data_IF_010135786822
#
_entry.id   IF_010135786822
#
_cell.length_a   1.000
_cell.length_b   1.000
_cell.length_c   1.000
_cell.angle_alpha   90.00
_cell.angle_beta   90.00
_cell.angle_gamma   90.00
#
_symmetry.space_group_name_H-M   'P 1'
#
loop_
_entity.id
_entity.type
_entity.pdbx_description
1 polymer ?
#
# COMPACT_ATOMS: atom_id res chain seq x y z
N UNK A 1 36.99 -59.62 23.49
CA UNK A 1 37.37 -58.39 23.66
C UNK A 1 37.09 -57.22 22.23
N UNK A 2 35.87 -56.88 22.58
CA UNK A 2 35.32 -55.69 21.35
C UNK A 2 35.64 -54.85 21.85
N UNK A 3 36.02 -53.98 21.25
CA UNK A 3 36.10 -52.19 21.51
C UNK A 3 34.56 -51.76 21.01
N UNK A 4 33.95 -51.05 21.83
CA UNK A 4 32.90 -50.40 21.16
C UNK A 4 33.41 -48.74 21.35
N UNK A 5 33.27 -48.01 20.14
CA UNK A 5 34.13 -46.61 19.94
C UNK A 5 32.64 -45.69 20.22
N UNK A 6 32.45 -45.02 21.30
CA UNK A 6 31.19 -44.09 21.39
C UNK A 6 31.91 -42.99 20.89
N UNK A 7 30.96 -43.28 19.68
CA UNK A 7 30.92 -41.36 18.62
C UNK A 7 29.97 -40.57 19.25
N UNK A 8 30.93 -39.68 19.97
CA UNK A 8 30.08 -38.69 20.57
C UNK A 8 29.43 -37.62 19.61
N UNK A 9 28.58 -37.53 19.63
CA UNK A 9 27.70 -36.43 18.77
C UNK A 9 27.79 -35.28 19.49
N UNK A 10 28.82 -34.30 19.11
CA UNK A 10 28.63 -33.04 19.34
C UNK A 10 27.38 -32.21 19.19
N UNK A 11 26.88 -32.24 19.83
CA UNK A 11 25.94 -31.09 19.64
C UNK A 11 26.63 -29.45 19.53
N UNK A 12 26.86 -29.50 18.65
CA UNK A 12 27.31 -27.69 18.27
C UNK A 12 26.18 -26.80 18.74
N UNK A 13 26.55 -26.60 19.68
CA UNK A 13 26.00 -25.25 20.44
C UNK A 13 26.05 -24.21 19.48
N UNK A 14 24.69 -23.60 18.73
CA UNK A 14 24.23 -22.48 17.26
C UNK A 14 24.22 -21.46 18.90
N UNK A 15 25.37 -21.28 19.43
CA UNK A 15 25.52 -19.61 20.21
C UNK A 15 24.74 -18.70 18.76
N UNK A 16 23.67 -18.25 19.24
CA UNK A 16 23.61 -17.08 18.47
C UNK A 16 24.01 -16.11 18.79
N UNK A 17 25.21 -15.85 17.61
CA UNK A 17 25.76 -15.00 17.50
C UNK A 17 24.68 -13.69 17.62
N UNK A 18 25.06 -13.20 18.69
CA UNK A 18 24.26 -11.33 18.52
C UNK A 18 25.05 -11.32 17.64
N UNK A 19 24.56 -10.50 16.10
CA UNK A 19 25.21 -10.03 15.59
C UNK A 19 24.88 -8.45 16.17
N UNK A 20 26.09 -8.13 16.91
CA UNK A 20 26.35 -6.51 17.05
C UNK A 20 26.19 -5.96 15.98
N UNK A 21 25.59 -5.30 16.09
CA UNK A 21 25.02 -3.53 15.11
C UNK A 21 26.06 -3.70 13.90
N UNK A 22 25.92 -4.50 12.96
CA UNK A 22 26.33 -3.85 11.56
C UNK A 22 25.24 -2.92 11.24
N UNK A 23 24.89 -1.68 11.67
CA UNK A 23 24.68 -1.03 11.39
C UNK A 23 24.95 0.21 10.02
N UNK A 24 25.22 -0.70 8.63
CA UNK A 24 25.89 0.14 7.88
C UNK A 24 24.50 1.11 7.15
N UNK A 25 24.82 2.11 7.81
CA UNK A 25 23.67 3.33 6.94
C UNK A 25 22.28 3.68 7.79
N UNK A 26 21.41 3.13 8.53
CA UNK A 26 20.93 3.57 9.11
C UNK A 26 21.04 4.47 10.44
N UNK A 27 20.29 5.11 9.94
CA UNK A 27 20.21 6.62 11.40
C UNK A 27 19.64 5.79 12.18
N UNK A 28 20.75 5.45 13.11
CA UNK A 28 20.54 4.71 14.22
C UNK A 28 19.87 5.89 16.00
N UNK A 29 19.88 7.00 15.50
CA UNK A 29 19.76 7.95 16.48
C UNK A 29 18.45 9.07 15.88
N UNK A 30 17.88 8.95 15.03
CA UNK A 30 16.65 9.35 14.25
C UNK A 30 15.48 8.71 15.40
N UNK A 31 14.96 9.23 15.99
CA UNK A 31 13.71 9.17 17.13
C UNK A 31 12.52 9.23 16.16
N UNK A 32 11.82 7.85 15.83
CA UNK A 32 10.56 7.94 15.59
C UNK A 32 9.47 7.73 16.12
N UNK A 33 8.48 8.68 15.87
CA UNK A 33 7.10 8.40 16.81
C UNK A 33 6.28 7.48 15.73
N UNK A 34 6.18 5.79 16.44
CA UNK A 34 5.51 5.08 15.73
C UNK A 34 4.55 4.69 16.29
N UNK A 35 2.69 4.70 15.72
CA UNK A 35 1.38 4.47 16.19
C UNK A 35 1.43 2.50 16.04
N UNK A 36 1.15 1.91 16.93
CA UNK A 36 1.08 0.25 16.95
C UNK A 36 -0.18 -0.03 17.09
N UNK A 37 -1.24 0.73 17.70
CA UNK A 37 -2.66 0.42 17.61
C UNK A 37 -3.44 2.15 17.96
N UNK A 38 -4.90 2.12 17.73
CA UNK A 38 -5.71 3.05 17.92
C UNK A 38 -5.23 4.12 18.53
N UNK A 39 -4.55 4.04 20.31
CA UNK A 39 -4.00 4.73 21.08
C UNK A 39 -2.83 4.77 21.36
N UNK A 40 -2.01 3.58 20.92
CA UNK A 40 -0.88 2.99 21.13
C UNK A 40 0.67 3.81 20.28
N UNK A 41 1.09 4.51 21.06
CA UNK A 41 2.67 5.25 20.16
C UNK A 41 4.06 4.75 21.03
N UNK A 42 4.59 4.68 20.15
CA UNK A 42 6.45 4.04 20.91
C UNK A 42 6.90 5.09 19.96
N UNK A 43 8.18 5.53 20.52
CA UNK A 43 9.17 6.25 20.62
C UNK A 43 10.46 5.45 20.39
N UNK A 44 10.90 5.06 18.95
CA UNK A 44 12.05 4.47 18.36
C UNK A 44 13.21 4.53 17.65
N UNK A 45 13.74 3.95 16.76
CA UNK A 45 14.87 3.68 15.95
C UNK A 45 14.22 3.53 14.92
N UNK A 46 15.14 4.29 13.74
CA UNK A 46 14.92 3.37 12.22
C UNK A 46 15.18 2.04 12.40
N UNK A 47 16.34 1.48 13.54
CA UNK A 47 16.76 -0.16 13.22
C UNK A 47 15.63 -0.51 13.51
N UNK A 48 15.02 0.01 14.94
CA UNK A 48 13.83 -0.95 15.69
C UNK A 48 12.77 -1.28 14.56
N UNK A 49 12.27 0.01 14.30
CA UNK A 49 11.29 0.13 13.24
C UNK A 49 11.20 -1.30 11.59
N UNK A 50 12.63 -1.05 11.50
CA UNK A 50 13.05 -2.40 10.59
C UNK A 50 12.97 -3.98 11.60
N UNK A 51 13.58 -3.94 12.60
CA UNK A 51 13.19 -5.31 13.58
C UNK A 51 11.57 -5.29 13.83
N UNK A 52 10.93 -4.21 14.01
CA UNK A 52 9.28 -4.83 14.13
C UNK A 52 8.82 -5.19 12.89
N UNK A 53 9.18 -4.57 11.69
CA UNK A 53 8.53 -5.18 10.54
C UNK A 53 9.06 -6.68 10.25
N UNK A 54 10.23 -6.99 10.76
CA UNK A 54 10.74 -8.44 10.72
C UNK A 54 10.18 -9.69 11.57
N UNK A 55 9.50 -9.05 12.48
CA UNK A 55 8.72 -9.59 13.40
C UNK A 55 6.97 -9.40 13.15
N UNK A 56 6.83 -8.87 11.86
CA UNK A 56 5.64 -9.09 11.11
C UNK A 56 4.60 -8.27 12.57
N UNK A 57 5.11 -7.28 13.25
CA UNK A 57 4.83 -5.39 13.26
C UNK A 57 4.00 -4.53 12.60
N UNK A 58 2.59 -4.25 12.40
CA UNK A 58 2.16 -3.37 11.73
C UNK A 58 2.51 -1.48 12.62
N UNK A 59 2.57 -1.05 11.82
CA UNK A 59 2.63 0.21 12.68
C UNK A 59 2.78 1.34 11.21
N UNK A 60 2.07 2.87 11.52
CA UNK A 60 2.05 3.74 10.98
C UNK A 60 3.17 4.48 11.73
N UNK A 61 4.41 5.33 10.74
CA UNK A 61 4.96 6.28 11.24
C UNK A 61 4.49 7.69 11.29
N UNK A 62 4.58 8.21 12.26
CA UNK A 62 3.68 9.25 12.61
C UNK A 62 4.50 10.84 12.89
N UNK A 63 5.80 10.03 12.28
CA UNK A 63 6.84 11.32 12.72
C UNK A 63 6.62 13.00 12.44
N UNK A 64 6.35 12.81 11.05
CA UNK A 64 6.12 14.08 9.91
C UNK A 64 4.55 14.54 10.24
N UNK A 65 3.61 14.32 11.04
CA UNK A 65 2.60 15.09 11.64
C UNK A 65 2.23 15.09 13.70
N UNK A 66 3.31 14.24 14.13
CA UNK A 66 3.10 14.46 15.78
C UNK A 66 4.73 14.75 15.81
N UNK A 67 4.79 16.40 16.29
CA UNK A 67 6.22 16.70 16.67
C UNK A 67 6.63 15.68 18.03
N UNK A 68 8.41 15.46 18.03
CA UNK A 68 8.36 14.60 19.42
C UNK A 68 8.17 15.94 20.44
N UNK A 69 8.57 17.22 20.53
CA UNK A 69 8.07 18.40 21.33
C UNK A 69 6.64 18.61 21.56
N UNK A 70 5.74 18.38 20.85
CA UNK A 70 4.37 18.40 21.08
C UNK A 70 4.21 16.79 21.98
N UNK A 71 4.52 15.76 21.39
CA UNK A 71 4.41 14.67 22.25
C UNK A 71 5.33 15.01 23.80
N UNK A 72 6.01 15.34 23.51
CA UNK A 72 6.65 15.79 25.53
C UNK A 72 6.00 16.42 26.10
N UNK A 73 5.27 17.70 25.96
CA UNK A 73 4.73 18.72 26.16
C UNK A 73 3.36 17.79 26.49
N UNK A 74 3.00 17.12 25.92
CA UNK A 74 1.30 16.52 26.06
C UNK A 74 1.79 15.51 27.14
N UNK A 75 3.06 14.91 27.82
CA UNK A 75 3.52 13.92 28.78
C UNK A 75 3.01 12.45 28.11
N UNK A 76 3.54 12.57 26.95
CA UNK A 76 3.73 11.62 26.48
C UNK A 76 4.64 10.58 26.48
N UNK A 77 5.85 11.39 26.87
CA UNK A 77 7.04 10.83 27.18
C UNK A 77 7.42 10.41 28.56
N UNK A 78 7.61 9.24 29.00
CA UNK A 78 7.89 8.75 30.60
C UNK A 78 9.43 8.75 29.99
N UNK A 79 10.36 9.08 30.80
CA UNK A 79 11.82 9.33 31.02
C UNK A 79 13.01 7.88 30.40
N UNK A 80 13.29 8.28 29.52
CA UNK A 80 14.32 7.03 29.00
C UNK A 80 14.71 6.30 30.05
N UNK A 81 14.34 5.11 30.13
CA UNK A 81 14.89 3.69 31.00
C UNK A 81 15.93 3.28 30.15
N UNK A 82 16.20 2.45 30.29
CA UNK A 82 17.62 1.80 29.51
C UNK A 82 17.36 0.84 28.19
N UNK A 83 16.28 1.21 27.60
CA UNK A 83 15.76 0.19 26.37
C UNK A 83 15.80 1.40 25.15
N UNK A 84 15.82 0.74 24.08
CA UNK A 84 16.11 1.54 22.89
C UNK A 84 14.31 1.51 22.28
N UNK A 85 13.62 1.59 23.36
CA UNK A 85 11.91 1.84 23.16
C UNK A 85 11.06 2.56 24.36
N UNK A 86 10.84 3.76 24.26
CA UNK A 86 9.73 4.58 25.41
C UNK A 86 8.36 4.14 24.73
N UNK A 87 7.74 3.18 25.84
CA UNK A 87 6.37 2.98 25.27
C UNK A 87 5.46 4.09 26.05
N UNK A 88 4.27 4.51 25.38
CA UNK A 88 4.06 5.42 26.40
C UNK A 88 2.41 6.12 25.68
N UNK A 89 1.32 5.99 26.98
CA UNK A 89 -0.20 5.77 26.36
C UNK A 89 -0.81 7.58 26.20
N UNK A 90 -1.27 7.60 24.93
CA UNK A 90 -1.71 9.41 24.83
C UNK A 90 -2.90 9.05 25.26
N UNK A 91 -3.24 9.00 26.21
CA UNK A 91 -5.05 9.43 26.67
C UNK A 91 -5.73 10.68 26.17
N UNK A 92 -4.48 11.24 25.27
CA UNK A 92 -5.43 12.35 24.29
C UNK A 92 -4.45 13.09 23.46
N UNK A 93 -3.69 12.17 22.43
CA UNK A 93 -3.93 12.99 21.60
C UNK A 93 -5.32 13.86 21.09
N UNK A 94 -5.13 14.97 21.05
CA UNK A 94 -6.06 15.54 20.48
C UNK A 94 -5.74 15.20 18.60
N UNK A 95 -5.56 14.30 18.33
CA UNK A 95 -6.37 14.23 17.11
C UNK A 95 -7.39 14.72 16.61
N UNK A 96 -7.44 16.10 16.19
CA UNK A 96 -8.85 16.90 15.51
C UNK A 96 -9.52 16.14 14.44
N UNK A 97 -9.43 14.51 14.64
CA UNK A 97 -9.51 13.85 13.81
C UNK A 97 -10.99 14.37 13.39
N UNK A 98 -12.05 14.69 11.97
CA UNK A 98 -13.03 14.52 11.96
C UNK A 98 -13.11 13.11 12.12
N UNK A 99 -14.79 12.94 12.13
CA UNK A 99 -15.20 11.53 12.65
C UNK A 99 -14.87 11.28 10.44
N UNK A 100 -15.10 9.74 10.34
CA UNK A 100 -15.31 9.59 9.06
C UNK A 100 -16.56 9.77 8.64
N UNK A 101 -16.69 10.49 7.61
CA UNK A 101 -18.40 11.00 7.36
C UNK A 101 -19.03 9.42 7.03
N UNK A 102 -20.27 9.42 7.36
CA UNK A 102 -21.00 8.36 6.30
C UNK A 102 -21.77 8.51 4.94
N UNK A 103 -20.95 7.99 4.22
CA UNK A 103 -21.55 8.01 2.55
C UNK A 103 -22.32 6.97 2.12
N UNK A 104 -23.76 7.74 1.65
CA UNK A 104 -24.42 6.79 0.77
C UNK A 104 -23.90 5.94 -0.32
N UNK A 105 -23.24 5.43 -0.41
CA UNK A 105 -21.93 4.44 -1.39
C UNK A 105 -23.78 3.46 -1.86
N UNK A 106 -23.29 3.06 -3.60
CA UNK A 106 -24.40 2.78 -4.08
C UNK A 106 -24.14 1.65 -3.58
N UNK A 107 -25.86 0.84 -3.69
CA UNK A 107 -26.27 -0.56 -3.18
C UNK A 107 -25.78 -1.46 -4.24
N UNK A 108 -25.64 -0.99 -5.61
CA UNK A 108 -25.92 -1.44 -6.89
C UNK A 108 -24.83 -1.43 -8.00
N UNK A 109 -24.46 -1.90 -8.58
CA UNK A 109 -23.65 -1.31 -10.20
C UNK A 109 -24.74 -0.68 -10.83
N UNK A 110 -24.22 0.27 -11.76
CA UNK A 110 -25.15 1.12 -12.75
C UNK A 110 -24.27 1.67 -13.82
N UNK A 111 -23.23 1.16 -13.71
CA UNK A 111 -22.14 1.71 -15.11
C UNK A 111 -21.73 0.49 -15.90
N UNK A 112 -22.26 -0.46 -16.00
CA UNK A 112 -21.88 -1.93 -16.51
C UNK A 112 -21.93 -1.11 -17.81
N UNK A 113 -22.77 -0.19 -18.78
CA UNK A 113 -22.60 -0.03 -20.14
C UNK A 113 -20.96 0.62 -20.44
N UNK A 114 -20.31 1.66 -19.55
CA UNK A 114 -19.24 1.68 -19.71
C UNK A 114 -18.17 0.77 -19.06
N UNK A 115 -18.33 0.35 -18.17
CA UNK A 115 -16.91 -0.71 -17.70
C UNK A 115 -17.19 -1.93 -18.22
N UNK A 116 -18.01 -2.56 -18.64
CA UNK A 116 -17.53 -4.05 -19.34
C UNK A 116 -17.74 -3.96 -20.93
N UNK A 117 -17.33 -2.84 -21.50
CA UNK A 117 -16.41 -2.79 -22.83
C UNK A 117 -14.75 -2.72 -22.31
N UNK A 118 -14.68 -1.61 -21.14
CA UNK A 118 -13.19 -1.44 -21.10
C UNK A 118 -12.13 -2.95 -20.36
N UNK A 119 -13.30 -3.98 -19.40
CA UNK A 119 -12.89 -5.21 -19.09
C UNK A 119 -12.22 -6.05 -19.91
N UNK A 120 -12.90 -5.67 -21.33
CA UNK A 120 -12.51 -6.36 -22.67
C UNK A 120 -10.55 -5.91 -23.19
N UNK A 121 -10.64 -5.15 -22.75
CA UNK A 121 -9.76 -4.47 -23.14
C UNK A 121 -8.17 -4.12 -22.16
N UNK A 122 -8.40 -4.72 -21.00
CA UNK A 122 -7.31 -5.43 -20.31
C UNK A 122 -6.36 -5.96 -21.33
N UNK A 123 -5.07 -5.14 -21.03
CA UNK A 123 -3.86 -5.89 -22.09
C UNK A 123 -2.97 -6.66 -21.17
N UNK A 124 -2.86 -8.14 -20.47
CA UNK A 124 -2.18 -8.88 -19.82
C UNK A 124 -0.84 -8.45 -20.13
N UNK A 125 -0.46 -8.72 -21.28
CA UNK A 125 1.54 -9.20 -22.17
C UNK A 125 1.63 -7.39 -21.61
N UNK A 126 0.90 -5.84 -21.62
CA UNK A 126 1.61 -5.22 -21.15
C UNK A 126 1.50 -4.78 -19.77
N UNK A 127 0.70 -5.48 -18.65
CA UNK A 127 0.66 -5.52 -17.25
C UNK A 127 1.76 -6.06 -16.97
N UNK A 128 2.12 -7.77 -17.81
CA UNK A 128 3.94 -8.50 -17.45
C UNK A 128 5.03 -7.56 -17.80
N UNK A 129 4.71 -6.94 -18.97
CA UNK A 129 5.99 -6.14 -19.43
C UNK A 129 6.16 -4.93 -18.52
N UNK A 130 5.03 -4.24 -18.22
CA UNK A 130 5.62 -3.68 -17.32
C UNK A 130 6.35 -3.80 -15.72
N UNK A 131 5.16 -4.64 -15.02
CA UNK A 131 6.12 -5.53 -13.79
C UNK A 131 7.46 -6.00 -14.18
N UNK A 132 7.74 -6.68 -15.22
CA UNK A 132 9.23 -7.20 -15.65
C UNK A 132 9.93 -5.96 -15.45
N UNK A 133 9.51 -4.62 -15.88
CA UNK A 133 10.51 -3.66 -15.94
C UNK A 133 10.52 -3.10 -14.46
N UNK A 134 10.08 -2.84 -13.95
CA UNK A 134 9.42 -2.40 -12.55
C UNK A 134 10.34 -3.29 -11.41
N UNK A 135 9.87 -4.59 -11.79
CA UNK A 135 10.87 -5.28 -10.57
C UNK A 135 12.22 -5.80 -10.96
N UNK A 136 12.93 -5.40 -11.99
CA UNK A 136 14.32 -5.66 -12.51
C UNK A 136 14.97 -4.73 -12.04
N UNK A 137 14.72 -3.60 -11.50
CA UNK A 137 15.52 -2.47 -10.37
C UNK A 137 15.66 -3.35 -9.65
N UNK A 138 16.84 -2.86 -9.27
CA UNK A 138 17.85 -3.86 -8.00
C UNK A 138 17.14 -3.78 -6.85
N UNK A 139 16.45 -2.92 -6.00
CA UNK A 139 15.63 -2.36 -5.09
C UNK A 139 14.75 -1.14 -5.64
N UNK A 140 13.70 -0.95 -4.92
CA UNK A 140 12.81 0.24 -4.91
C UNK A 140 12.79 0.98 -3.44
N UNK A 141 13.74 0.24 -2.79
CA UNK A 141 13.91 1.54 -1.15
C UNK A 141 13.87 2.53 -1.73
N UNK A 142 12.94 2.95 -0.66
CA UNK A 142 12.47 4.85 -0.90
C UNK A 142 13.72 5.40 -0.85
N UNK A 143 15.16 4.99 0.48
CA UNK A 143 16.29 5.59 0.49
C UNK A 143 17.60 5.30 -0.71
N UNK A 144 17.22 4.78 -1.69
CA UNK A 144 17.84 4.47 -2.59
C UNK A 144 18.37 5.52 -4.19
N UNK A 145 19.11 5.47 -5.06
CA UNK A 145 19.23 5.53 -5.92
C UNK A 145 18.48 5.34 -6.92
N UNK A 146 18.13 3.88 -6.90
CA UNK A 146 17.23 2.81 -7.85
C UNK A 146 15.93 2.89 -7.51
N UNK A 147 15.72 3.43 -6.40
CA UNK A 147 14.17 3.26 -5.85
C UNK A 147 13.73 5.05 -6.47
N UNK A 148 14.83 6.04 -6.61
CA UNK A 148 14.00 7.31 -7.14
C UNK A 148 14.35 6.67 -8.51
N UNK A 149 14.84 6.11 -9.16
CA UNK A 149 14.97 5.18 -10.79
C UNK A 149 13.77 5.36 -11.03
N UNK A 150 13.74 4.04 -10.05
CA UNK A 150 11.47 3.36 -10.42
C UNK A 150 10.87 4.68 -10.12
N UNK A 151 11.27 5.51 -9.50
CA UNK A 151 10.14 6.76 -9.50
C UNK A 151 9.93 7.17 -10.52
N UNK A 152 11.10 7.52 -11.12
CA UNK A 152 11.17 8.36 -12.38
C UNK A 152 10.33 7.49 -13.95
N UNK A 153 10.98 6.37 -13.77
CA UNK A 153 10.31 5.37 -14.71
C UNK A 153 8.82 5.23 -14.80
N UNK A 154 8.38 5.29 -13.23
CA UNK A 154 6.69 5.16 -13.39
C UNK A 154 6.07 6.61 -13.66
N UNK A 155 6.82 7.80 -12.93
CA UNK A 155 6.29 8.71 -13.58
C UNK A 155 6.43 9.34 -15.03
N UNK A 156 6.91 8.47 -15.90
CA UNK A 156 7.48 8.80 -17.41
C UNK A 156 5.99 7.73 -18.12
N UNK A 157 6.10 6.84 -17.16
CA UNK A 157 4.64 5.90 -17.90
C UNK A 157 4.10 6.47 -17.61
N UNK A 158 3.23 6.92 -16.29
CA UNK A 158 1.97 7.53 -16.15
C UNK A 158 1.98 8.74 -16.81
N UNK A 159 2.69 9.57 -17.16
CA UNK A 159 2.45 10.75 -18.37
C UNK A 159 2.41 10.34 -19.68
N UNK A 160 2.89 9.17 -19.97
CA UNK A 160 2.31 8.48 -21.53
C UNK A 160 1.40 8.05 -21.52
N UNK A 161 0.69 7.71 -20.64
CA UNK A 161 -0.91 7.04 -20.38
C UNK A 161 -1.57 8.60 -20.45
N UNK A 162 -1.13 9.26 -19.53
CA UNK A 162 -2.41 10.24 -19.85
C UNK A 162 -2.25 11.45 -20.73
N UNK A 163 -1.01 11.69 -21.62
CA UNK A 163 -0.82 12.46 -22.47
C UNK A 163 -1.48 12.99 -23.80
N UNK A 164 -2.98 11.86 -23.68
CA UNK A 164 -4.08 11.64 -24.49
C UNK A 164 -5.11 12.63 -24.05
N UNK A 165 -4.81 13.19 -22.82
CA UNK A 165 -5.74 13.91 -22.53
C UNK A 165 -5.82 15.20 -22.67
N UNK A 166 -6.68 16.25 -22.40
CA UNK A 166 -6.34 17.79 -22.62
C UNK A 166 -5.72 17.82 -21.19
N UNK A 167 -4.84 19.28 -21.14
CA UNK A 167 -4.53 19.43 -19.91
C UNK A 167 -5.46 19.92 -18.80
N UNK A 168 -6.82 20.50 -19.15
CA UNK A 168 -7.14 21.07 -18.15
C UNK A 168 -8.35 19.36 -17.54
N UNK A 169 -8.26 18.44 -17.95
CA UNK A 169 -8.67 17.14 -18.04
C UNK A 169 -7.71 16.60 -17.35
N UNK A 170 -6.77 16.77 -16.80
CA UNK A 170 -5.71 15.69 -15.65
C UNK A 170 -4.01 16.60 -15.10
N UNK A 171 -4.49 16.42 -13.94
CA UNK A 171 -2.99 17.16 -13.44
C UNK A 171 -1.94 15.71 -12.97
N UNK A 172 -1.13 15.92 -12.79
CA UNK A 172 -0.14 14.95 -12.47
C UNK A 172 1.42 16.08 -11.96
N UNK A 173 1.04 14.89 -10.28
CA UNK A 173 1.98 15.84 -9.50
C UNK A 173 3.14 14.70 -9.06
N UNK A 174 4.18 15.62 -8.82
CA UNK A 174 5.39 14.34 -7.92
C UNK A 174 5.42 15.13 -7.04
N UNK A 175 4.82 14.34 -5.66
CA UNK A 175 4.77 14.85 -4.02
C UNK A 175 6.11 14.26 -3.52
N UNK A 176 7.01 15.35 -2.93
CA UNK A 176 8.27 15.83 -2.26
C UNK A 176 8.01 15.37 -1.01
N UNK A 177 8.89 14.42 -0.52
CA UNK A 177 8.71 14.24 1.08
C UNK A 177 9.93 14.16 1.70
N UNK A 178 9.83 14.84 3.41
CA UNK A 178 11.21 15.45 4.07
C UNK A 178 12.10 14.29 4.32
N UNK A 179 13.03 14.01 3.76
CA UNK A 179 13.93 12.81 4.29
C UNK A 179 14.60 11.96 3.71
N UNK A 180 14.17 12.05 2.03
CA UNK A 180 13.77 10.74 1.10
C UNK A 180 13.94 11.55 -0.13
N UNK A 181 13.90 10.85 -0.97
CA UNK A 181 14.13 11.36 -2.41
C UNK A 181 13.19 10.94 -3.74
N UNK A 182 12.80 9.31 -3.14
CA UNK A 182 12.31 9.08 -3.65
C UNK A 182 10.25 9.59 -3.89
N UNK A 183 9.60 10.26 -4.48
CA UNK A 183 8.60 11.19 -4.19
C UNK A 183 7.22 9.71 -4.86
N UNK A 184 6.06 10.25 -4.33
CA UNK A 184 4.83 9.96 -4.28
C UNK A 184 3.94 10.47 -5.93
N UNK A 185 3.78 9.70 -6.53
CA UNK A 185 2.71 10.22 -8.09
C UNK A 185 1.74 10.07 -7.70
N UNK A 186 0.84 10.96 -8.08
CA UNK A 186 -0.57 11.83 -8.05
C UNK A 186 -1.32 11.92 -9.61
N UNK A 187 -2.11 11.33 -9.60
CA UNK A 187 -3.03 11.73 -11.11
C UNK A 187 -4.38 11.87 -10.96
N UNK A 188 -4.56 13.35 -10.91
CA UNK A 188 -6.28 13.85 -10.99
C UNK A 188 -6.95 13.51 -12.02
N UNK A 189 -7.97 12.80 -12.33
CA UNK A 189 -8.71 12.90 -13.61
C UNK A 189 -9.80 14.01 -13.38
N UNK A 190 -9.78 15.28 -13.53
CA UNK A 190 -10.71 16.13 -13.23
C UNK A 190 -11.99 15.71 -13.33
N UNK A 191 -12.62 16.10 -12.31
CA UNK A 191 -14.57 15.50 -12.32
C UNK A 191 -15.01 16.66 -12.65
N UNK A 192 -16.66 16.89 -12.20
CA UNK A 192 -17.38 18.18 -12.23
C UNK A 192 -16.96 18.76 -10.97
N UNK A 193 -16.81 17.67 -9.80
CA UNK A 193 -17.08 17.79 -8.14
C UNK A 193 -15.54 17.65 -7.83
N UNK A 194 -14.78 18.79 -6.84
CA UNK A 194 -13.43 18.20 -6.16
C UNK A 194 -13.50 17.34 -5.60
N UNK A 195 -14.68 16.70 -5.03
CA UNK A 195 -14.62 15.84 -4.26
C UNK A 195 -13.92 14.02 -4.57
N UNK A 196 -13.23 13.67 -4.44
CA UNK A 196 -12.01 13.08 -4.53
C UNK A 196 -12.45 10.73 -4.78
N UNK A 197 -12.53 10.37 -5.37
CA UNK A 197 -12.13 9.32 -5.13
C UNK A 197 -11.20 8.44 -5.95
N UNK A 198 -10.02 7.97 -4.92
CA UNK A 198 -8.41 7.41 -4.81
C UNK A 198 -8.43 5.61 -4.73
N UNK A 199 -7.51 5.79 -5.87
CA UNK A 199 -7.18 4.41 -5.96
C UNK A 199 -5.69 4.32 -5.46
N UNK A 200 -5.09 3.38 -4.69
CA UNK A 200 -3.81 3.38 -4.22
C UNK A 200 -2.93 2.07 -4.41
N UNK A 201 -1.73 2.38 -4.40
CA UNK A 201 -0.77 1.23 -4.29
C UNK A 201 0.74 1.86 -4.08
N UNK A 202 1.57 1.19 -3.43
CA UNK A 202 2.33 1.14 -3.20
C UNK A 202 4.23 1.26 -4.18
N UNK A 203 4.71 1.94 -4.62
CA UNK A 203 6.15 1.97 -5.31
C UNK A 203 7.14 1.45 -5.03
N UNK A 204 7.59 1.55 -3.52
CA UNK A 204 8.48 1.49 -3.22
C UNK A 204 8.84 -0.42 -2.85
N UNK A 205 9.83 -1.05 -2.91
CA UNK A 205 10.12 -2.33 -2.26
C UNK A 205 10.53 -1.77 -1.17
N UNK A 206 11.10 -3.35 -0.52
CA UNK A 206 12.26 -3.72 0.88
C UNK A 206 13.40 -4.90 0.91
N UNK A 207 14.02 -4.87 1.08
CA UNK A 207 14.73 -6.36 1.57
C UNK A 207 14.75 -6.10 3.08
N UNK A 208 14.27 -6.85 3.85
CA UNK A 208 14.38 -6.46 5.24
C UNK A 208 15.26 -7.14 6.10
N UNK A 209 16.42 -7.90 5.17
CA UNK A 209 17.23 -8.30 5.51
C UNK A 209 18.62 -7.11 5.95
N UNK A 210 18.60 -6.76 4.96
CA UNK A 210 19.83 -5.42 4.44
C UNK A 210 19.04 -4.41 3.37
N UNK A 211 18.44 -3.82 3.85
CA UNK A 211 17.60 -2.90 2.82
C UNK A 211 18.76 -2.20 1.62
N UNK A 212 19.38 -1.74 2.54
CA UNK A 212 20.23 -0.74 1.20
C UNK A 212 21.63 -1.80 0.80
N UNK A 213 21.78 -3.21 0.52
CA UNK A 213 22.60 -4.11 0.63
C UNK A 213 22.10 -5.36 -0.69
N UNK A 214 20.83 -5.79 -0.04
CA UNK A 214 20.20 -6.68 -0.82
C UNK A 214 19.24 -6.75 -2.12
N UNK A 215 19.36 -7.16 -3.17
CA UNK A 215 17.83 -6.71 -4.21
C UNK A 215 16.73 -6.83 -3.69
N UNK A 216 15.69 -6.02 -4.04
CA UNK A 216 14.11 -6.24 -3.78
C UNK A 216 13.50 -6.34 -4.72
N UNK A 217 13.37 -7.32 -5.48
CA UNK A 217 12.41 -7.17 -6.68
C UNK A 217 11.03 -6.78 -6.49
N UNK A 218 10.11 -7.16 -5.18
CA UNK A 218 8.84 -6.56 -4.50
C UNK A 218 8.16 -6.68 -5.70
N UNK A 219 7.90 -7.60 -6.67
CA UNK A 219 6.99 -8.21 -7.43
C UNK A 219 5.61 -8.39 -7.47
N UNK A 220 5.28 -9.36 -6.49
CA UNK A 220 3.93 -8.84 -5.57
C UNK A 220 3.94 -7.62 -4.68
N UNK A 221 4.65 -7.66 -3.71
CA UNK A 221 4.77 -6.19 -3.09
C UNK A 221 5.45 -5.26 -3.23
N UNK A 222 5.45 -4.30 -3.87
CA UNK A 222 3.75 -3.98 -4.56
C UNK A 222 4.13 -3.57 -6.21
N UNK A 223 4.44 -4.39 -6.54
CA UNK A 223 4.78 -4.08 -7.90
C UNK A 223 3.47 -4.60 -8.78
N UNK A 224 2.86 -5.61 -8.17
CA UNK A 224 1.74 -6.38 -8.88
C UNK A 224 0.51 -5.35 -8.68
N UNK A 225 0.08 -4.81 -7.25
CA UNK A 225 -0.75 -3.61 -7.42
C UNK A 225 -0.78 -1.57 -7.90
N UNK A 226 0.94 -1.79 -8.05
CA UNK A 226 1.28 -0.53 -8.91
C UNK A 226 0.94 -0.98 -10.54
N UNK A 227 0.84 -2.23 -11.16
CA UNK A 227 0.53 -2.29 -12.48
C UNK A 227 -0.51 -2.79 -12.52
N UNK A 228 -1.04 -3.53 -11.19
CA UNK A 228 -2.70 -2.76 -11.50
C UNK A 228 -3.29 -1.78 -11.81
N UNK A 229 -3.02 -0.82 -10.83
CA UNK A 229 -4.05 0.06 -10.77
C UNK A 229 -3.24 1.45 -11.87
N UNK A 230 -2.17 0.53 -12.93
CA UNK A 230 -1.32 1.82 -13.45
C UNK A 230 -2.45 1.09 -15.03
N UNK A 231 -2.37 -0.38 -15.49
CA UNK A 231 -3.49 -0.71 -16.24
C UNK A 231 -5.13 -0.27 -16.11
N UNK A 232 -5.61 -0.09 -14.75
CA UNK A 232 -6.99 0.35 -14.66
C UNK A 232 -6.67 1.89 -15.08
N UNK A 233 -5.69 2.84 -14.71
CA UNK A 233 -5.54 4.14 -15.11
C UNK A 233 -5.62 4.50 -16.56
N UNK A 234 -4.85 3.51 -17.55
CA UNK A 234 -4.95 3.00 -18.52
C UNK A 234 -6.33 3.77 -19.72
N UNK A 235 -6.75 2.28 -18.52
CA UNK A 235 -8.37 1.99 -19.41
C UNK A 235 -9.24 2.96 -18.99
N UNK A 236 -9.04 3.79 -17.99
CA UNK A 236 -9.80 4.74 -17.90
C UNK A 236 -9.71 6.11 -18.09
N UNK A 237 -8.40 6.14 -19.05
CA UNK A 237 -7.93 7.45 -19.57
C UNK A 237 -8.41 7.30 -20.79
N UNK A 238 -8.03 5.65 -21.44
CA UNK A 238 -8.94 5.95 -22.77
C UNK A 238 -10.33 5.68 -23.21
N UNK A 239 -10.75 5.82 -22.12
CA UNK A 239 -12.62 5.95 -21.76
C UNK A 239 -13.20 7.48 -21.61
N UNK A 240 -12.10 8.12 -21.04
CA UNK A 240 -12.39 9.58 -20.96
C UNK A 240 -12.18 10.35 -22.08
N UNK A 241 -10.72 9.58 -22.90
CA UNK A 241 -10.28 10.26 -24.05
C UNK A 241 -11.13 10.46 -25.36
N UNK A 242 -12.08 9.08 -25.56
CA UNK A 242 -13.14 8.70 -26.53
C UNK A 242 -14.44 9.52 -26.03
N UNK A 243 -14.70 9.98 -24.88
CA UNK A 243 -15.74 10.70 -24.65
C UNK A 243 -16.74 9.16 -23.97
N UNK A 244 -16.51 8.32 -23.67
CA UNK A 244 -17.18 7.59 -23.44
C UNK A 244 -17.59 7.77 -21.89
N UNK A 245 -16.96 8.41 -21.22
CA UNK A 245 -17.22 8.81 -19.90
C UNK A 245 -16.73 10.40 -19.08
N UNK A 246 -17.72 10.97 -18.52
CA UNK A 246 -16.35 11.79 -17.83
C UNK A 246 -16.97 11.71 -16.12
N UNK A 247 -15.70 11.92 -15.84
CA UNK A 247 -15.74 11.80 -13.96
C UNK A 247 -16.94 12.96 -13.47
N UNK A 248 -17.73 12.69 -12.61
CA UNK A 248 -18.24 13.47 -11.69
C UNK A 248 -17.72 13.99 -10.42
N UNK A 249 -17.33 12.79 -9.54
CA UNK A 249 -15.81 13.33 -8.84
C UNK A 249 -14.75 13.03 -9.27
N UNK A 250 -13.65 13.73 -8.90
CA UNK A 250 -12.53 13.43 -9.39
C UNK A 250 -11.51 12.14 -9.48
N UNK A 251 -11.50 11.73 -9.94
CA UNK A 251 -10.42 10.24 -9.26
C UNK A 251 -9.39 10.06 -9.51
N UNK A 252 -9.11 10.19 -8.39
CA UNK A 252 -7.19 10.43 -8.88
C UNK A 252 -6.92 8.65 -8.37
N UNK A 253 -5.53 8.68 -9.12
CA UNK A 253 -4.56 7.24 -8.96
C UNK A 253 -3.22 7.69 -7.65
N UNK A 254 -2.75 7.31 -6.98
CA UNK A 254 -1.82 7.17 -6.17
C UNK A 254 -0.77 6.24 -5.86
N UNK A 255 0.19 6.62 -6.11
CA UNK A 255 1.63 5.77 -6.25
C UNK A 255 2.30 5.93 -4.86
N UNK A 256 2.29 5.82 -3.73
CA UNK A 256 2.90 6.36 -2.39
C UNK A 256 4.30 5.51 -2.25
N UNK A 257 5.61 6.93 -2.03
CA UNK A 257 6.27 6.27 -1.31
C UNK A 257 6.55 6.00 -0.64
N UNK A 258 7.77 5.02 -0.06
CA UNK A 258 7.75 4.68 1.28
C UNK A 258 7.15 4.26 2.32
N UNK A 259 6.19 3.18 1.53
CA UNK A 259 5.08 2.14 2.34
C UNK A 259 5.41 1.34 3.25
N UNK A 260 7.02 1.04 2.90
CA UNK A 260 7.63 0.03 3.50
C UNK A 260 8.61 0.84 4.74
N UNK A 261 8.91 2.43 4.91
CA UNK A 261 8.99 2.56 5.72
C UNK A 261 7.73 3.46 6.99
N UNK A 262 7.09 2.72 6.75
CA UNK A 262 6.39 2.66 7.99
C UNK A 262 5.09 3.58 7.16
N UNK A 263 4.08 3.64 6.28
CA UNK A 263 3.73 4.36 5.26
C UNK A 263 3.77 5.22 5.28
N UNK A 264 5.23 6.30 5.05
CA UNK A 264 5.51 7.67 5.33
C UNK A 264 5.21 8.47 4.32
N UNK A 265 4.83 8.06 3.04
CA UNK A 265 4.65 8.82 1.89
C UNK A 265 2.90 9.17 1.74
N UNK A 266 1.94 8.11 1.98
CA UNK A 266 0.89 7.96 1.78
C UNK A 266 0.49 9.08 3.54
N UNK A 267 0.79 8.90 4.85
CA UNK A 267 0.77 9.83 5.84
C UNK A 267 1.04 11.16 5.45
N UNK A 268 1.80 11.35 5.19
CA UNK A 268 2.01 12.86 4.25
C UNK A 268 0.99 13.19 3.40
N UNK A 269 1.05 12.89 2.50
CA UNK A 269 -0.09 12.90 1.60
C UNK A 269 -1.82 13.33 2.05
N UNK A 270 -2.30 12.48 3.00
CA UNK A 270 -3.20 12.26 3.79
C UNK A 270 -3.30 13.55 4.71
N UNK A 271 -2.21 13.79 5.26
CA UNK A 271 -2.21 14.90 5.94
C UNK A 271 -2.23 16.06 5.78
N UNK A 272 -1.58 16.67 4.39
CA UNK A 272 -1.90 17.44 3.45
C UNK A 272 -3.24 17.59 2.75
N UNK A 273 -4.06 16.53 2.62
CA UNK A 273 -5.17 16.63 1.96
C UNK A 273 -6.33 17.11 3.40
N UNK A 274 -5.69 16.69 4.51
CA UNK A 274 -6.47 16.81 5.80
C UNK A 274 -6.56 18.63 6.41
N UNK A 275 -4.94 19.17 5.53
CA UNK A 275 -4.70 20.68 6.03
C UNK A 275 -5.44 21.14 4.77
N UNK A 276 -5.34 20.88 4.01
CA UNK A 276 -6.36 21.31 2.74
C UNK A 276 -7.57 21.67 2.82
N UNK A 277 -8.18 20.85 3.50
CA UNK A 277 -9.91 20.67 3.69
C UNK A 277 -10.46 20.05 2.30
N UNK A 278 -9.74 19.11 2.10
CA UNK A 278 -9.76 18.23 0.82
C UNK A 278 -10.59 17.01 1.18
N UNK A 279 -11.46 16.52 0.39
CA UNK A 279 -12.28 15.62 0.38
C UNK A 279 -12.18 14.62 -0.55
N UNK A 280 -12.27 13.33 0.21
CA UNK A 280 -12.04 11.98 -0.16
C UNK A 280 -13.14 11.15 0.09
N UNK A 281 -13.82 10.51 -0.77
CA UNK A 281 -15.14 9.88 -0.48
C UNK A 281 -14.89 8.72 -0.96
N UNK A 282 -14.13 8.41 -0.96
CA UNK A 282 -13.52 6.74 -1.14
C UNK A 282 -12.13 6.46 -1.42
N UNK A 283 -11.22 5.47 -0.88
CA UNK A 283 -10.06 5.49 -1.02
C UNK A 283 -9.68 3.83 -1.23
N UNK A 284 -9.34 2.84 -2.12
CA UNK A 284 -9.07 2.04 -2.29
C UNK A 284 -7.97 1.57 -2.70
N UNK A 285 -7.11 0.73 -1.55
CA UNK A 285 -5.88 0.54 -2.06
C UNK A 285 -5.98 -0.95 -2.66
N UNK A 286 -4.80 -0.88 -3.38
CA UNK A 286 -3.95 -2.48 -4.04
C UNK A 286 -3.20 -2.79 -3.61
N UNK A 287 -2.80 -3.81 -2.95
CA UNK A 287 -1.34 -3.95 -2.39
C UNK A 287 -1.28 -5.49 -2.59
N UNK A 288 0.06 -6.10 -3.35
CA UNK A 288 -0.59 -7.34 -3.19
C UNK A 288 -0.89 -8.15 -4.04
N UNK A 289 -1.43 -7.97 -5.66
CA UNK A 289 -2.52 -8.48 -6.26
C UNK A 289 -2.02 -10.02 -7.04
N UNK A 290 -1.46 -10.68 -6.72
CA UNK A 290 -0.74 -11.86 -8.13
C UNK A 290 -0.41 -13.16 -7.43
N UNK A 291 -0.85 -13.56 -5.74
CA UNK A 291 0.25 -14.76 -5.83
C UNK A 291 -1.01 -15.32 -5.11
N UNK A 292 -1.35 -16.50 -5.78
CA UNK A 292 -2.39 -17.58 -5.80
C UNK A 292 -1.77 -18.38 -5.07
N UNK A 293 -0.48 -19.56 -5.01
CA UNK A 293 -0.10 -20.58 -4.67
C UNK A 293 -0.43 -20.55 -3.18
N UNK A 294 -0.66 -19.54 -2.33
CA UNK A 294 -0.98 -19.81 -0.80
C UNK A 294 -2.32 -20.67 -0.96
N UNK A 295 -3.37 -20.47 -1.75
CA UNK A 295 -4.80 -20.29 -1.45
C UNK A 295 -4.65 -22.02 -2.25
N UNK A 296 -3.67 -22.14 -3.37
CA UNK A 296 -4.16 -23.48 -4.43
C UNK A 296 -3.39 -24.89 -3.85
N UNK A 297 -2.34 -24.55 -2.90
CA UNK A 297 -1.15 -25.62 -2.18
C UNK A 297 -2.22 -25.67 -0.80
N UNK A 298 -3.07 -25.27 -0.35
CA UNK A 298 -4.03 -25.59 0.80
C UNK A 298 -5.39 -26.45 0.35
N UNK A 299 -5.80 -26.11 -1.63
CA UNK A 299 -6.79 -26.85 -2.02
C UNK A 299 -8.15 -26.03 -1.89
N UNK A 300 -7.91 -24.66 -1.54
CA UNK A 300 -8.61 -23.11 -1.16
C UNK A 300 -9.04 -22.72 -3.09
N UNK A 301 -9.61 -22.55 -3.16
CA UNK A 301 -9.91 -21.46 -4.57
C UNK A 301 -9.75 -20.20 -4.38
N UNK A 302 -8.87 -19.66 -5.40
CA UNK A 302 -8.00 -18.15 -5.78
C UNK A 302 -9.64 -17.23 -5.56
N UNK A 303 -9.46 -16.27 -4.23
CA UNK A 303 -10.02 -15.00 -4.27
C UNK A 303 -9.51 -14.25 -3.43
N UNK A 304 -10.67 -13.22 -3.86
CA UNK A 304 -9.93 -11.82 -2.93
C UNK A 304 -9.86 -11.77 -0.98
N UNK A 305 -8.85 -11.25 -0.75
CA UNK A 305 -8.83 -10.69 0.30
C UNK A 305 -9.44 -9.29 0.82
N UNK A 306 -10.36 -9.35 1.26
CA UNK A 306 -11.14 -7.86 1.55
C UNK A 306 -10.52 -7.79 3.33
N UNK A 307 -9.96 -6.92 3.45
CA UNK A 307 -9.59 -6.45 4.97
C UNK A 307 -10.66 -6.00 5.79
N UNK A 308 -10.90 -6.12 6.89
CA UNK A 308 -11.98 -5.91 7.19
C UNK A 308 -11.73 -4.73 8.93
N UNK A 309 -10.41 -5.15 8.93
CA UNK A 309 -10.17 -4.02 10.32
C UNK A 309 -9.01 -2.80 9.62
N UNK A 310 -9.37 -1.66 10.13
CA UNK A 310 -8.94 -0.18 9.87
C UNK A 310 -9.00 -0.30 8.26
N UNK A 311 -10.75 -0.59 8.19
CA UNK A 311 -11.38 -0.12 6.97
C UNK A 311 -12.55 0.74 6.83
N UNK A 312 -13.44 0.86 6.57
CA UNK A 312 -14.64 1.40 6.23
C UNK A 312 -16.04 0.84 5.91
N UNK A 313 -17.03 0.26 6.69
CA UNK A 313 -17.67 -0.87 6.77
C UNK A 313 -18.56 -0.47 5.40
N UNK A 314 -18.86 0.53 5.42
CA UNK A 314 -19.99 1.22 3.97
C UNK A 314 -19.18 1.23 2.42
N UNK A 315 -17.85 1.22 2.88
CA UNK A 315 -17.15 1.23 1.61
C UNK A 315 -16.69 0.23 1.22
N UNK A 316 -16.32 -0.99 2.07
CA UNK A 316 -16.19 -2.52 2.05
C UNK A 316 -17.54 -3.27 1.70
N UNK A 317 -18.42 -2.82 2.24
CA UNK A 317 -20.10 -3.18 1.17
C UNK A 317 -20.21 -3.02 -0.19
N UNK A 318 -19.65 -1.46 -0.34
CA UNK A 318 -20.15 -1.35 -1.76
C UNK A 318 -18.91 -2.09 -2.62
N UNK A 319 -17.34 -2.38 -2.33
CA UNK A 319 -16.56 -3.46 -2.75
C UNK A 319 -17.27 -4.47 -3.41
N UNK A 320 -17.64 -5.05 -1.99
CA UNK A 320 -18.69 -6.10 -2.18
C UNK A 320 -19.50 -6.75 -3.40
N UNK A 321 -20.37 -4.85 -3.55
CA UNK A 321 -21.00 -4.62 -4.93
C UNK A 321 -20.29 -4.85 -6.10
N UNK A 322 -19.19 -4.42 -6.27
CA UNK A 322 -18.29 -4.07 -6.95
C UNK A 322 -17.60 -5.20 -7.67
N UNK A 323 -17.02 -6.51 -6.80
CA UNK A 323 -16.73 -8.04 -6.88
C UNK A 323 -18.11 -8.83 -7.28
N UNK A 324 -19.24 -8.27 -6.30
CA UNK A 324 -20.23 -9.31 -7.53
C UNK A 324 -20.23 -8.90 -8.91
N UNK A 325 -20.52 -7.64 -9.36
CA UNK A 325 -20.98 -7.55 -10.43
C UNK A 325 -19.69 -7.52 -11.96
N UNK A 326 -18.83 -7.28 -11.45
CA UNK A 326 -17.56 -7.07 -12.40
C UNK A 326 -16.42 -8.38 -12.45
N UNK A 327 -16.29 -8.83 -11.48
CA UNK A 327 -15.24 -10.32 -11.22
C UNK A 327 -15.78 -11.30 -11.19
N UNK A 328 -14.44 -12.47 -11.31
CA UNK A 328 -15.27 -13.87 -11.44
C UNK A 328 -14.98 -14.76 -10.24
N UNK A 329 -14.29 -14.31 -9.41
CA UNK A 329 -13.47 -14.77 -8.50
C UNK A 329 -14.22 -14.25 -6.99
N UNK A 330 -14.40 -15.16 -6.07
CA UNK A 330 -15.22 -14.43 -4.70
C UNK A 330 -14.46 -13.28 -4.12
N UNK A 331 -14.69 -12.82 -2.86
CA UNK A 331 -14.15 -12.46 -1.71
C UNK A 331 -14.36 -13.07 -0.58
N UNK A 332 -13.17 -12.98 0.57
CA UNK A 332 -12.98 -13.38 1.74
C UNK A 332 -12.53 -12.52 2.74
N UNK A 333 -13.97 -12.56 3.76
CA UNK A 333 -13.25 -11.52 4.98
C UNK A 333 -12.17 -11.38 5.51
N UNK A 334 -11.21 -10.73 5.73
CA UNK A 334 -9.90 -11.10 6.47
C UNK A 334 -9.42 -9.98 7.38
N UNK A 335 -8.57 -10.11 8.13
CA UNK A 335 -8.18 -9.39 8.70
C UNK A 335 -6.55 -9.05 8.69
N UNK A 336 -5.44 -8.10 8.86
CA UNK A 336 -4.25 -8.40 9.08
C UNK A 336 -3.79 -8.11 10.17
N UNK A 337 -4.46 -6.99 10.96
CA UNK A 337 -4.16 -6.69 12.48
C UNK A 337 -4.10 -5.59 12.79
N UNK A 338 -2.96 -4.36 12.55
CA UNK A 338 -2.67 -3.29 12.29
C UNK A 338 -2.27 -2.28 10.89
N UNK A 339 -2.64 -1.18 10.53
CA UNK A 339 -1.91 -0.52 9.42
C UNK A 339 -1.62 -1.19 8.90
N UNK A 340 -1.89 -2.11 7.81
CA UNK A 340 -0.72 -2.92 7.02
C UNK A 340 -0.65 -2.39 5.60
N UNK A 341 -0.82 -1.80 5.07
CA UNK A 341 -0.55 -0.79 4.02
C UNK A 341 -1.30 0.85 4.09
N UNK A 342 -1.54 1.13 2.82
CA UNK A 342 -1.59 3.19 2.90
C UNK A 342 -3.01 3.30 2.85
N UNK A 343 -4.25 2.54 2.75
CA UNK A 343 -5.58 2.52 3.61
C UNK A 343 -5.48 2.70 5.09
N UNK A 344 -4.50 2.58 5.60
CA UNK A 344 -4.38 2.87 7.05
C UNK A 344 -4.33 4.26 7.42
N UNK A 345 -3.52 4.85 6.43
CA UNK A 345 -3.31 6.41 6.58
C UNK A 345 -4.31 7.06 6.08
N UNK A 346 -4.96 7.23 5.21
CA UNK A 346 -6.20 7.52 4.90
C UNK A 346 -7.24 7.53 5.75
N UNK A 347 -7.71 6.53 6.50
CA UNK A 347 -8.52 6.62 7.87
C UNK A 347 -7.69 7.07 8.55
N UNK A 348 -6.73 7.07 8.84
CA UNK A 348 -6.00 7.87 10.33
C UNK A 348 -6.53 9.44 9.75
N UNK A 349 -6.36 9.82 8.84
CA UNK A 349 -6.77 11.39 8.35
C UNK A 349 -8.19 11.49 7.94
N UNK A 350 -9.36 10.55 8.46
CA UNK A 350 -10.88 10.51 8.88
C UNK A 350 -11.46 10.40 7.48
N UNK A 351 -10.41 9.52 6.45
CA UNK A 351 -11.26 9.77 5.33
C UNK A 351 -11.75 7.76 5.07
N UNK A 352 -13.41 7.45 4.36
CA UNK A 352 -13.19 6.06 4.17
C UNK A 352 -11.99 5.78 3.42
N UNK A 353 -11.74 4.50 4.01
CA UNK A 353 -10.77 3.94 3.23
C UNK A 353 -10.79 1.98 2.81
N UNK A 354 -10.57 1.64 2.22
CA UNK A 354 -10.46 -0.06 1.95
C UNK A 354 -9.49 -0.60 1.35
N UNK A 355 -9.33 -1.80 1.37
CA UNK A 355 -8.49 -2.73 0.68
C UNK A 355 -8.47 -3.93 0.59
N UNK A 356 -7.99 -4.09 -0.79
CA UNK A 356 -8.09 -5.78 -1.07
C UNK A 356 -6.87 -6.45 -1.55
N UNK A 357 -6.60 -7.48 -0.95
CA UNK A 357 -5.10 -8.04 -1.23
C UNK A 357 -5.27 -9.43 -1.88
N UNK A 358 -4.62 -10.27 -2.33
CA UNK A 358 -4.59 -11.61 -2.91
C UNK A 358 -5.23 -12.73 -2.45
N UNK A 359 -5.69 -12.71 -1.08
CA UNK A 359 -6.91 -13.12 -0.58
C UNK A 359 -6.64 -13.31 1.02
N UNK A 360 -7.08 -14.02 1.80
CA UNK A 360 -7.37 -13.87 3.09
C UNK A 360 -5.50 -14.29 3.97
N UNK A 361 -5.19 -12.79 4.45
CA UNK A 361 -4.37 -13.15 4.84
C UNK A 361 -3.42 -14.12 5.25
N UNK A 362 -3.70 -15.29 5.45
CA UNK A 362 -2.73 -16.40 6.13
C UNK A 362 -2.25 -17.15 5.22
N UNK A 363 -2.87 -16.77 3.87
CA UNK A 363 -2.76 -17.64 2.24
C UNK A 363 -1.54 -16.67 1.39
N UNK A 364 -1.88 -15.27 1.83
CA UNK A 364 -0.39 -14.61 1.67
C UNK A 364 0.88 -15.03 1.00
N UNK A 365 1.19 -14.29 -0.20
CA UNK A 365 2.88 -14.74 0.09
C UNK A 365 3.70 -14.23 1.21
N UNK A 366 4.64 -15.43 1.50
CA UNK A 366 5.79 -14.94 2.12
C UNK A 366 6.95 -14.86 2.08
N UNK A 367 7.22 -14.82 0.63
CA UNK A 367 8.48 -14.22 0.20
C UNK A 367 9.00 -12.75 0.23
N UNK A 368 8.02 -12.07 0.43
CA UNK A 368 7.75 -10.71 0.42
C UNK A 368 8.99 -10.52 1.24
N UNK A 369 9.59 -9.03 0.56
CA UNK A 369 10.78 -8.59 1.70
C UNK A 369 12.05 -8.94 1.49
N UNK A 370 12.13 -10.03 0.21
CA UNK A 370 13.31 -10.80 0.56
C UNK A 370 13.20 -10.83 -0.99
N UNK A 371 14.64 -11.45 -1.50
CA UNK A 371 15.19 -11.43 -3.15
C UNK A 371 14.19 -12.58 -3.68
N UNK A 372 13.41 -12.97 -3.07
CA UNK A 372 12.41 -14.35 -3.46
C UNK A 372 10.84 -13.52 -4.03
N UNK A 373 10.73 -12.78 -3.78
CA UNK A 373 9.61 -12.02 -3.88
C UNK A 373 9.73 -11.23 -5.73
N UNK A 374 9.76 -12.33 -6.07
CA UNK A 374 9.86 -12.29 -7.93
C UNK A 374 8.75 -12.75 -9.14
N UNK A 375 8.72 -12.29 -10.77
CA UNK A 375 7.65 -12.41 -11.54
C UNK A 375 7.17 -13.98 -11.54
N UNK A 376 7.91 -14.71 -11.30
CA UNK A 376 7.97 -16.33 -11.70
C UNK A 376 6.67 -16.60 -11.23
N UNK A 377 6.36 -15.96 -9.80
CA UNK A 377 5.59 -16.35 -8.59
C UNK A 377 4.13 -16.07 -8.65
N UNK A 378 4.06 -15.18 -9.66
CA UNK A 378 2.52 -14.44 -9.80
C UNK A 378 1.58 -14.98 -11.02
N UNK A 379 0.50 -15.01 -10.86
CA UNK A 379 -0.52 -15.36 -11.08
C UNK A 379 -1.14 -14.06 -12.55
N UNK A 380 -0.87 -13.79 -13.60
CA UNK A 380 -1.53 -12.66 -14.03
C UNK A 380 -3.14 -12.85 -14.20
N UNK A 381 -3.94 -14.07 -13.95
CA UNK A 381 -5.12 -14.21 -13.86
C UNK A 381 -5.61 -13.96 -12.86
N UNK A 382 -4.91 -13.42 -11.76
CA UNK A 382 -5.43 -13.15 -10.22
C UNK A 382 -4.99 -11.35 -10.68
N UNK A 383 -3.99 -10.91 -11.32
CA UNK A 383 -3.75 -9.61 -11.39
C UNK A 383 -4.95 -9.16 -12.28
N UNK A 384 -5.31 -9.79 -13.26
CA UNK A 384 -6.45 -9.41 -13.94
C UNK A 384 -7.87 -9.01 -13.21
N UNK A 385 -8.27 -10.15 -12.70
CA UNK A 385 -9.32 -10.28 -11.62
C UNK A 385 -9.41 -8.49 -10.81
N UNK A 386 -8.27 -8.26 -10.18
CA UNK A 386 -7.99 -6.72 -9.21
C UNK A 386 -7.99 -5.75 -10.42
N UNK A 387 -7.66 -5.81 -11.22
CA UNK A 387 -7.62 -4.57 -12.62
C UNK A 387 -8.87 -4.56 -13.04
N UNK A 388 -10.41 -5.79 -13.20
CA UNK A 388 -11.17 -5.34 -13.19
C UNK A 388 -12.45 -4.69 -11.84
N UNK A 389 -12.40 -5.36 -10.85
CA UNK A 389 -11.91 -4.34 -9.38
C UNK A 389 -12.22 -3.13 -9.37
N UNK A 390 -10.45 -2.54 -9.69
CA UNK A 390 -10.22 -1.59 -9.95
C UNK A 390 -11.12 -0.26 -10.76
N UNK A 391 -11.29 -1.03 -11.60
CA UNK A 391 -12.09 -0.31 -12.74
C UNK A 391 -13.23 -0.02 -12.58
N UNK A 392 -13.77 -1.26 -12.28
CA UNK A 392 -15.38 -1.38 -11.68
C UNK A 392 -15.88 0.17 -10.62
N UNK A 393 -14.94 -0.50 -9.26
CA UNK A 393 -14.36 0.43 -8.01
C UNK A 393 -14.33 2.50 -8.75
N UNK A 394 -13.33 2.27 -9.94
CA UNK A 394 -13.24 4.03 -10.48
C UNK A 394 -14.13 4.35 -10.65
N UNK A 395 -14.85 3.55 -11.82
CA UNK A 395 -16.17 4.25 -12.39
C UNK A 395 -17.32 4.18 -12.02
N UNK A 396 -17.35 3.61 -11.02
CA UNK A 396 -18.80 3.71 -10.35
C UNK A 396 -19.01 4.28 -9.36
N UNK A 397 -17.78 4.71 -9.13
CA UNK A 397 -17.41 5.87 -7.65
C UNK A 397 -17.20 7.50 -7.94
N UNK A 398 -16.48 7.25 -9.08
CA UNK A 398 -16.55 8.69 -9.98
C UNK A 398 -17.50 8.89 -10.39
N UNK A 399 -18.78 8.26 -10.95
CA UNK A 399 -20.14 8.79 -11.03
C UNK A 399 -21.23 9.01 -10.30
N UNK A 400 -21.12 8.67 -9.64
CA UNK A 400 -21.49 8.66 -8.07
C UNK A 400 -22.29 9.99 -8.04
N UNK A 401 -23.19 10.19 -7.48
CA UNK A 401 -24.13 11.66 -7.19
C UNK A 401 -24.44 11.14 -6.04
N UNK A 402 -24.76 12.39 -5.39
CA UNK A 402 -25.57 12.33 -3.89
C UNK A 402 -24.86 11.35 -2.93
N UNK A 403 -23.19 10.51 -2.30
CA UNK A 403 -22.71 10.33 -1.36
C UNK A 403 -23.20 10.91 -0.22
#
# INVERSE_FOLDING_TARGET
MKLFTTVSLSVALVQALSFGSLNFGLDTFANRIIKTGPEHYELVSEATKIQYKRQGKKFIDVTSVVSIDDAVAQGMVASAGKSDVVTFFAKQIKSVKKPIPAYNYPTNASTQKVVQPLLKQIDLDRVKSNLGEFSSFYTRYYKSSTGLESADWLYGTVKDIVSVLPADAVELTKVHHDGWDQYSIIVSLVGKSSDKVVVGAHQDSINLLFPNLLRAPGADDDGSGTVTTLEALRLVVAAIATGLFTPHNTLEFHYYSAEEGGLLGSIDVFSRYYANNNTVVGMLQQDMTGYTKGTIDEGVEPHFGLISDYTSVGLNDFIKVIVAEYCSIPYHETQCGYACSDHASALENGYPASFLIESEFKYTAKQIHLTLDTLDRLDFGHIHEHIKLTVGYAIELSLAKHL
#
